data_IF_340661032979
#
_entry.id   IF_340661032979
#
_cell.length_a   1.000
_cell.length_b   1.000
_cell.length_c   1.000
_cell.angle_alpha   90.00
_cell.angle_beta   90.00
_cell.angle_gamma   90.00
#
_symmetry.space_group_name_H-M   'P 1'
#
loop_
_entity.id
_entity.type
_entity.pdbx_description
1 polymer ?
#
# COMPACT_ATOMS: atom_id res chain seq x y z
N UNK A 1 10.15 27.79 15.54
CA UNK A 1 10.34 26.07 14.74
C UNK A 1 10.90 26.21 13.57
N UNK A 2 12.31 25.35 13.74
CA UNK A 2 12.46 24.73 12.33
C UNK A 2 11.77 24.06 11.54
N UNK A 3 11.48 24.41 10.27
CA UNK A 3 10.88 24.06 9.34
C UNK A 3 11.60 22.15 8.94
N UNK A 4 10.79 21.71 8.81
CA UNK A 4 11.17 20.11 8.48
C UNK A 4 11.56 19.92 6.95
N UNK A 5 11.53 21.53 6.14
CA UNK A 5 11.94 21.30 5.10
C UNK A 5 13.35 21.15 4.83
N UNK A 6 13.97 21.96 6.19
CA UNK A 6 15.89 21.55 6.16
C UNK A 6 16.17 20.62 6.74
N UNK A 7 15.47 19.54 7.09
CA UNK A 7 15.82 18.41 7.54
C UNK A 7 15.56 17.42 6.35
N UNK A 8 14.64 17.64 5.50
CA UNK A 8 14.93 16.62 4.04
C UNK A 8 16.13 16.38 3.36
N UNK A 9 16.80 15.43 2.90
CA UNK A 9 17.27 14.61 2.49
C UNK A 9 17.97 16.03 1.06
N UNK A 10 17.37 16.01 0.65
CA UNK A 10 17.70 16.55 -0.79
C UNK A 10 18.13 18.03 -0.49
N UNK A 11 17.39 19.02 0.97
CA UNK A 11 17.96 20.18 1.20
C UNK A 11 19.10 20.32 1.78
N UNK A 12 19.50 18.94 2.58
CA UNK A 12 20.66 18.64 2.82
C UNK A 12 22.34 18.52 1.86
N UNK A 13 21.86 18.23 0.79
CA UNK A 13 22.46 17.96 -0.56
C UNK A 13 22.77 16.18 -0.24
N UNK A 14 21.77 15.81 0.14
CA UNK A 14 22.37 14.15 0.56
C UNK A 14 20.88 13.42 -0.62
N UNK A 15 22.43 12.39 -0.72
CA UNK A 15 21.43 11.33 -1.68
C UNK A 15 20.90 10.29 -1.40
N UNK A 16 21.13 9.93 -0.65
CA UNK A 16 20.50 8.85 0.72
C UNK A 16 19.13 8.98 0.99
N UNK A 17 18.22 8.16 1.70
CA UNK A 17 17.21 8.61 2.13
C UNK A 17 17.40 8.52 3.80
N UNK A 18 18.18 8.07 4.53
CA UNK A 18 18.66 8.38 5.64
C UNK A 18 18.64 9.56 6.29
N UNK A 19 18.33 10.70 5.98
CA UNK A 19 18.09 11.73 6.54
C UNK A 19 16.04 11.70 6.70
N UNK A 20 15.40 11.37 5.76
CA UNK A 20 14.16 11.19 5.51
C UNK A 20 13.60 9.76 6.21
N UNK A 21 14.30 9.09 6.84
CA UNK A 21 13.89 8.04 7.81
C UNK A 21 14.24 8.39 9.48
N UNK A 22 15.22 9.43 9.36
CA UNK A 22 15.49 9.78 10.92
C UNK A 22 14.84 10.81 11.24
N UNK A 23 14.15 11.85 10.35
CA UNK A 23 13.01 13.01 10.60
C UNK A 23 11.46 12.36 10.75
N UNK A 24 10.98 10.83 9.96
CA UNK A 24 10.51 9.75 10.26
C UNK A 24 9.98 9.59 11.45
N UNK A 25 11.00 8.91 11.82
CA UNK A 25 11.21 8.54 13.43
C UNK A 25 11.12 9.92 14.65
N UNK A 26 11.82 10.74 14.47
CA UNK A 26 11.57 11.99 15.22
C UNK A 26 9.76 12.08 15.14
N UNK A 27 9.36 12.23 14.52
CA UNK A 27 7.65 12.68 14.21
C UNK A 27 7.27 11.77 14.82
N UNK A 28 7.65 10.41 14.43
CA UNK A 28 6.68 9.59 15.03
C UNK A 28 6.93 9.63 17.11
N UNK A 29 8.31 9.60 17.99
CA UNK A 29 8.36 9.56 19.02
C UNK A 29 7.76 11.05 19.47
N UNK A 30 7.70 11.94 18.91
CA UNK A 30 7.49 13.39 19.29
C UNK A 30 5.67 13.75 18.85
N UNK A 31 5.20 12.19 18.38
CA UNK A 31 3.71 12.85 17.99
C UNK A 31 3.39 14.20 17.07
N UNK A 32 4.34 14.45 16.34
CA UNK A 32 4.58 16.04 15.56
C UNK A 32 3.56 15.84 14.82
N UNK A 33 2.48 16.43 14.70
CA UNK A 33 1.41 16.36 13.97
C UNK A 33 1.86 17.99 12.94
N UNK A 34 2.47 19.31 13.62
CA UNK A 34 3.02 20.16 12.72
C UNK A 34 4.05 19.65 12.07
N UNK A 35 5.08 19.01 11.88
CA UNK A 35 5.83 18.39 11.09
C UNK A 35 4.99 17.56 9.64
N UNK A 36 3.99 16.79 10.33
CA UNK A 36 3.18 16.03 9.40
C UNK A 36 2.20 17.30 8.56
N UNK A 37 1.66 17.80 9.07
CA UNK A 37 0.99 19.13 8.27
C UNK A 37 1.55 19.56 7.44
N UNK A 38 3.20 20.25 8.01
CA UNK A 38 4.45 20.99 6.82
C UNK A 38 4.56 20.15 5.67
N UNK A 39 4.92 18.48 5.65
CA UNK A 39 5.42 17.78 4.73
C UNK A 39 4.10 16.93 3.86
N UNK A 40 2.83 17.54 4.42
CA UNK A 40 2.04 16.99 3.38
C UNK A 40 1.65 18.68 2.56
N UNK A 41 2.05 19.51 2.48
CA UNK A 41 1.97 20.66 2.33
C UNK A 41 3.44 20.75 1.30
N UNK A 42 4.12 20.25 1.50
CA UNK A 42 5.45 20.31 0.78
C UNK A 42 5.16 19.17 -0.63
N UNK A 43 4.17 18.15 -0.58
CA UNK A 43 3.94 17.65 -1.81
C UNK A 43 3.58 18.41 -2.57
N UNK A 44 3.22 19.49 -2.33
CA UNK A 44 2.61 20.42 -3.66
C UNK A 44 4.09 21.59 -4.16
N UNK A 45 5.25 21.37 -3.80
CA UNK A 45 6.09 21.88 -3.43
C UNK A 45 6.54 21.95 -5.29
N UNK A 46 7.34 22.91 -5.75
CA UNK A 46 8.12 23.20 -7.02
C UNK A 46 9.20 22.08 -7.52
N UNK A 47 9.55 21.71 -6.54
CA UNK A 47 10.63 21.11 -6.34
C UNK A 47 10.17 19.62 -6.48
N UNK A 48 10.44 18.44 -7.51
CA UNK A 48 9.97 17.10 -7.29
C UNK A 48 10.77 16.78 -6.47
N UNK A 49 12.04 17.00 -5.91
CA UNK A 49 12.80 16.34 -4.44
C UNK A 49 12.55 16.16 -3.55
N UNK A 50 11.98 17.26 -2.96
CA UNK A 50 11.20 17.74 -2.24
C UNK A 50 10.12 16.74 -1.87
N UNK A 51 9.14 16.91 -2.94
CA UNK A 51 8.28 16.28 -2.92
C UNK A 51 8.38 14.66 -2.55
N UNK A 52 9.44 14.03 -3.28
CA UNK A 52 9.73 12.93 -3.43
C UNK A 52 10.28 12.61 -1.75
N UNK A 53 11.15 13.32 -1.11
CA UNK A 53 11.33 12.95 0.29
C UNK A 53 10.67 13.19 1.44
N UNK A 54 8.97 14.12 1.11
CA UNK A 54 8.65 14.66 1.95
C UNK A 54 7.00 13.37 2.06
N UNK A 55 7.16 12.69 0.49
CA UNK A 55 6.05 11.40 0.65
C UNK A 55 6.75 10.28 1.33
N UNK A 56 8.57 10.39 0.92
CA UNK A 56 9.01 9.31 1.72
C UNK A 56 8.75 9.63 3.36
N UNK A 57 9.09 10.44 4.31
CA UNK A 57 9.07 10.59 5.64
C UNK A 57 7.54 10.38 5.92
N UNK A 58 6.32 10.81 5.11
CA UNK A 58 5.03 10.48 4.99
C UNK A 58 4.84 9.25 5.14
N UNK A 59 4.94 8.22 4.21
CA UNK A 59 4.52 6.85 3.82
C UNK A 59 5.53 6.12 5.40
N UNK A 60 7.18 6.59 6.12
CA UNK A 60 7.38 5.87 6.47
C UNK A 60 6.73 6.40 8.35
N UNK A 61 6.46 7.33 8.41
CA UNK A 61 5.48 7.95 9.65
C UNK A 61 4.51 6.39 9.67
N UNK A 62 3.61 6.96 8.60
CA UNK A 62 2.27 5.76 8.74
C UNK A 62 2.76 4.29 8.93
N UNK A 63 3.92 4.16 8.69
CA UNK A 63 3.61 2.32 9.05
C UNK A 63 4.39 2.09 10.24
N UNK A 64 4.51 3.27 11.27
CA UNK A 64 4.98 3.24 12.61
C UNK A 64 3.84 3.53 13.39
N UNK A 65 2.81 4.51 12.61
CA UNK A 65 1.76 5.44 13.29
C UNK A 65 1.44 6.59 12.31
N UNK A 66 -0.46 5.11 11.59
CA UNK A 66 -0.86 5.71 10.95
C UNK A 66 -1.82 6.71 11.12
N UNK A 67 -2.11 6.84 12.65
CA UNK A 67 -3.02 8.00 13.43
C UNK A 67 -2.65 9.24 12.55
N UNK A 68 -1.55 9.38 12.77
CA UNK A 68 -1.20 10.84 11.95
C UNK A 68 -1.37 11.39 10.90
N UNK A 69 -1.55 10.45 9.84
CA UNK A 69 -1.72 10.32 8.42
C UNK A 69 -3.25 10.16 8.49
N UNK A 70 -4.29 10.08 9.28
CA UNK A 70 -5.18 9.68 9.08
C UNK A 70 -6.46 10.77 8.56
N UNK A 71 -5.81 11.84 9.04
CA UNK A 71 -6.32 13.48 8.56
C UNK A 71 -6.17 13.83 7.10
N UNK A 72 -5.52 13.27 6.59
CA UNK A 72 -4.64 13.58 5.21
C UNK A 72 -5.02 12.56 4.35
N UNK A 73 -6.33 11.55 4.29
CA UNK A 73 -6.55 10.92 3.37
C UNK A 73 -6.86 11.42 1.99
N UNK A 74 -7.40 12.43 1.90
CA UNK A 74 -7.94 13.27 1.01
C UNK A 74 -6.52 13.52 0.33
N UNK A 75 -6.12 14.45 0.66
CA UNK A 75 -4.63 14.68 -0.08
C UNK A 75 -4.18 13.21 -0.82
N UNK A 76 -3.37 12.03 0.55
CA UNK A 76 -3.00 10.87 -0.37
C UNK A 76 -4.05 10.43 -1.62
N UNK A 77 -5.39 10.65 -1.53
CA UNK A 77 -6.06 10.22 -2.95
C UNK A 77 -6.14 11.02 -3.99
N UNK A 78 -6.08 12.15 -3.61
CA UNK A 78 -5.73 13.22 -4.87
C UNK A 78 -4.05 12.93 -5.79
N UNK A 79 -3.47 12.30 -4.88
CA UNK A 79 -1.90 11.55 -5.77
C UNK A 79 -1.93 10.65 -6.17
N UNK A 80 -3.19 9.68 -6.28
CA UNK A 80 -3.19 8.77 -7.17
C UNK A 80 -3.16 9.19 -8.52
N UNK A 81 -3.72 10.73 -8.80
CA UNK A 81 -3.70 11.14 -10.43
C UNK A 81 -3.17 11.72 -10.98
N UNK A 82 -1.53 11.97 -10.44
CA UNK A 82 -1.13 12.73 -11.11
C UNK A 82 0.32 11.81 -11.28
N UNK A 83 1.26 12.39 -12.36
CA UNK A 83 1.89 11.74 -13.46
C UNK A 83 2.84 10.93 -13.08
N UNK A 84 3.33 11.31 -11.37
CA UNK A 84 4.65 11.12 -10.70
C UNK A 84 4.46 9.82 -10.06
N UNK A 85 4.95 8.74 -10.64
CA UNK A 85 4.81 7.66 -10.14
C UNK A 85 5.31 7.66 -8.40
N UNK A 86 6.82 8.28 -8.17
CA UNK A 86 7.27 8.54 -6.55
C UNK A 86 6.11 8.78 -5.85
N UNK A 87 5.09 9.91 -6.18
CA UNK A 87 3.95 10.17 -4.86
C UNK A 87 3.06 9.25 -4.85
N UNK A 88 2.46 8.83 -6.59
CA UNK A 88 1.63 7.61 -6.72
C UNK A 88 1.90 6.56 -5.57
N UNK A 89 3.12 5.91 -5.49
CA UNK A 89 3.49 5.16 -5.28
C UNK A 89 3.45 5.72 -3.51
N UNK A 90 4.10 6.57 -3.05
CA UNK A 90 3.94 7.06 -1.14
C UNK A 90 2.67 7.09 -0.99
N UNK A 91 1.77 7.45 -1.89
CA UNK A 91 0.57 7.82 -1.62
C UNK A 91 -0.57 6.47 -1.29
N UNK A 92 -0.01 5.60 -2.24
CA UNK A 92 -0.58 3.84 -1.62
C UNK A 92 0.11 3.61 -0.67
N UNK A 93 1.49 4.03 -0.32
CA UNK A 93 1.80 2.97 0.87
C UNK A 93 1.20 4.09 2.36
N UNK A 94 1.18 4.99 2.08
CA UNK A 94 0.12 5.70 3.27
C UNK A 94 -1.33 5.52 3.54
N UNK A 95 -2.05 5.25 2.09
CA UNK A 95 -3.37 4.49 2.27
C UNK A 95 -3.29 3.55 2.56
N UNK A 96 -2.11 2.16 2.50
CA UNK A 96 -2.55 1.44 2.89
C UNK A 96 -2.13 1.36 4.40
N UNK A 97 -1.33 2.10 4.85
CA UNK A 97 -1.21 2.54 6.45
C UNK A 97 -2.47 3.07 7.31
N UNK A 98 -2.82 3.93 6.44
CA UNK A 98 -4.25 4.42 7.00
C UNK A 98 -5.34 3.46 7.26
N UNK A 99 -5.43 2.52 6.00
CA UNK A 99 -6.36 1.17 6.28
C UNK A 99 -6.62 0.83 7.62
N UNK A 100 -5.63 0.35 8.08
CA UNK A 100 -5.65 0.03 9.48
C UNK A 100 -6.50 0.70 10.62
N UNK A 101 -6.43 2.16 10.20
CA UNK A 101 -7.24 3.26 11.71
C UNK A 101 -8.31 3.87 10.98
N UNK A 102 -8.61 3.52 9.62
CA UNK A 102 -9.21 4.40 9.00
C UNK A 102 -9.90 3.54 7.29
N UNK A 103 -10.68 2.24 7.68
CA UNK A 103 -11.00 1.61 7.03
C UNK A 103 -11.94 1.85 5.82
N UNK A 104 -12.81 2.72 6.74
CA UNK A 104 -14.19 3.53 6.10
C UNK A 104 -13.82 4.60 5.13
N UNK A 105 -13.22 5.43 5.04
CA UNK A 105 -12.69 6.35 4.33
C UNK A 105 -11.53 5.81 3.54
N UNK A 106 -11.25 4.89 3.71
CA UNK A 106 -10.28 4.69 2.32
C UNK A 106 -11.04 3.19 1.56
N UNK A 107 -11.93 2.71 1.90
CA UNK A 107 -12.78 1.87 1.35
C UNK A 107 -13.85 2.48 0.42
N UNK A 108 -14.49 3.77 1.13
CA UNK A 108 -15.26 4.78 0.17
C UNK A 108 -14.09 5.10 -0.90
N UNK A 109 -13.01 5.23 -1.27
CA UNK A 109 -11.68 5.72 -2.20
C UNK A 109 -11.77 4.44 -3.18
N UNK A 110 -12.38 2.84 -3.22
CA UNK A 110 -11.28 1.93 -3.12
C UNK A 110 -10.91 1.99 -4.49
N UNK A 111 -12.08 2.55 -5.12
CA UNK A 111 -12.35 2.43 -6.64
C UNK A 111 -11.02 3.08 -7.11
N UNK A 112 -10.88 4.00 -7.02
CA UNK A 112 -10.13 5.30 -7.05
C UNK A 112 -8.47 4.41 -6.92
N UNK A 113 -8.23 3.71 -6.16
CA UNK A 113 -7.50 3.24 -5.47
C UNK A 113 -6.87 1.86 -6.61
N UNK A 114 -8.07 1.25 -6.99
CA UNK A 114 -7.85 0.23 -8.33
C UNK A 114 -7.74 0.82 -9.04
N UNK A 115 -8.04 1.90 -9.69
CA UNK A 115 -7.55 2.53 -10.62
C UNK A 115 -6.43 3.10 -11.09
N UNK A 116 -5.87 3.44 -10.06
CA UNK A 116 -4.34 3.88 -10.09
C UNK A 116 -3.70 2.68 -10.01
N UNK A 117 -3.57 1.29 -9.58
CA UNK A 117 -3.11 0.44 -9.63
C UNK A 117 -3.25 -0.17 -10.58
N UNK A 118 -4.30 0.03 -11.47
CA UNK A 118 -4.77 -0.84 -12.89
C UNK A 118 -3.80 0.27 -14.11
N UNK A 119 -3.70 1.35 -13.66
CA UNK A 119 -2.76 1.95 -14.74
C UNK A 119 -1.38 2.07 -14.34
N UNK A 120 -0.97 2.28 -13.08
CA UNK A 120 -0.24 2.15 -12.34
C UNK A 120 1.15 0.98 -12.35
N UNK A 121 2.49 0.85 -11.80
CA UNK A 121 3.58 0.34 -11.88
C UNK A 121 3.21 -1.34 -10.72
N UNK A 122 3.98 -1.91 -11.09
CA UNK A 122 3.78 -3.00 -9.77
C UNK A 122 3.80 -2.73 -8.68
N UNK A 123 4.49 -1.29 -8.29
CA UNK A 123 4.47 -1.57 -6.89
C UNK A 123 3.04 -0.38 -6.30
N UNK A 124 2.19 -0.36 -7.33
CA UNK A 124 1.04 0.56 -7.37
C UNK A 124 -0.11 -1.00 -7.33
N UNK A 125 0.23 -1.69 -7.75
CA UNK A 125 -0.18 -3.07 -7.76
C UNK A 125 -0.19 -3.55 -6.26
N UNK A 126 1.25 -4.04 -5.74
CA UNK A 126 1.00 -4.21 -4.37
C UNK A 126 1.03 -3.79 -3.45
N UNK A 127 0.76 -2.71 -3.35
CA UNK A 127 0.04 -1.82 -2.53
C UNK A 127 -1.55 -1.46 -2.69
N UNK A 128 -2.25 -1.85 -3.68
CA UNK A 128 -3.37 -2.07 -3.53
C UNK A 128 -4.50 -3.56 -3.47
N UNK A 129 -3.09 -4.48 -3.33
CA UNK A 129 -3.66 -5.96 -2.61
C UNK A 129 -3.21 -5.40 -1.11
N UNK A 130 -2.31 -4.68 -0.51
CA UNK A 130 -2.32 -4.85 0.55
C UNK A 130 -3.25 -3.97 1.22
N UNK A 131 -3.81 -3.06 0.65
CA UNK A 131 -5.01 -2.32 0.68
C UNK A 131 -6.24 -3.39 1.06
N UNK A 132 -7.01 -4.10 -0.22
CA UNK A 132 -7.66 -4.99 0.09
C UNK A 132 -7.14 -5.72 1.03
N UNK A 133 -6.53 -6.44 1.26
CA UNK A 133 -6.33 -7.09 2.34
C UNK A 133 -6.73 -6.49 4.05
N UNK A 134 -5.77 -5.40 4.17
CA UNK A 134 -6.28 -4.22 5.42
C UNK A 134 -7.89 -4.12 5.36
N UNK A 135 -8.36 -3.81 4.46
CA UNK A 135 -10.06 -3.91 4.56
C UNK A 135 -10.73 -5.05 4.33
N UNK A 136 -10.39 -6.27 4.37
CA UNK A 136 -10.93 -7.85 4.33
C UNK A 136 -10.93 -7.79 5.76
N UNK A 137 -9.83 -7.37 6.62
CA UNK A 137 -10.28 -7.88 8.04
C UNK A 137 -11.21 -6.69 8.87
N UNK A 138 -11.72 -6.07 7.92
CA UNK A 138 -13.00 -5.40 8.58
C UNK A 138 -14.38 -5.84 8.11
N UNK A 139 -15.28 -6.43 9.21
CA UNK A 139 -16.26 -7.40 8.58
C UNK A 139 -17.39 -6.77 7.51
N UNK A 140 -17.41 -5.98 7.98
CA UNK A 140 -18.31 -4.50 6.57
C UNK A 140 -17.83 -4.72 5.20
N UNK A 141 -16.46 -5.17 5.15
CA UNK A 141 -16.02 -5.06 3.77
C UNK A 141 -15.39 -6.79 3.55
N UNK A 142 -15.39 -7.38 4.32
CA UNK A 142 -14.22 -8.74 3.91
C UNK A 142 -15.10 -9.60 2.76
N UNK A 143 -16.20 -9.48 2.51
CA UNK A 143 -17.10 -10.49 1.25
C UNK A 143 -16.33 -9.56 0.22
N UNK A 144 -16.77 -8.21 -0.01
CA UNK A 144 -16.36 -7.62 -1.32
C UNK A 144 -14.87 -7.43 -1.75
N UNK A 145 -13.64 -7.33 -0.68
CA UNK A 145 -12.64 -7.08 -0.72
C UNK A 145 -11.99 -8.30 -1.00
N UNK A 146 -12.59 -9.59 -0.64
CA UNK A 146 -11.92 -10.84 -1.05
C UNK A 146 -12.48 -11.24 -2.24
N UNK A 147 -13.43 -10.27 -2.97
CA UNK A 147 -13.69 -11.11 -4.11
C UNK A 147 -13.42 -10.31 -5.10
N UNK A 148 -12.90 -9.21 -4.45
CA UNK A 148 -11.88 -8.21 -5.61
C UNK A 148 -10.49 -8.63 -5.79
N UNK A 149 -9.97 -9.33 -4.58
CA UNK A 149 -8.94 -10.11 -4.65
C UNK A 149 -8.70 -11.26 -5.05
N UNK A 150 -9.26 -12.25 -5.08
CA UNK A 150 -9.47 -13.13 -6.03
C UNK A 150 -10.12 -13.11 -7.05
N UNK A 151 -10.35 -12.08 -7.58
CA UNK A 151 -10.53 -11.57 -9.22
C UNK A 151 -8.69 -10.83 -9.77
N UNK A 152 -8.67 -10.02 -8.70
CA UNK A 152 -6.99 -9.32 -9.19
C UNK A 152 -5.86 -10.96 -9.33
N UNK A 153 -6.28 -11.81 -8.65
CA UNK A 153 -5.60 -13.36 -8.94
C UNK A 153 -5.62 -14.07 -9.95
N UNK A 154 -6.62 -13.38 -10.79
CA UNK A 154 -6.67 -14.24 -12.13
C UNK A 154 -5.93 -13.26 -13.59
N UNK A 155 -5.46 -12.17 -13.47
CA UNK A 155 -4.44 -11.35 -13.90
C UNK A 155 -3.40 -11.42 -13.24
N UNK A 156 -2.94 -11.65 -12.36
CA UNK A 156 -1.79 -11.30 -11.30
C UNK A 156 -0.71 -11.59 -12.41
N UNK A 157 0.59 -10.94 -12.51
CA UNK A 157 1.79 -11.47 -12.63
C UNK A 157 2.15 -11.96 -12.14
N UNK A 158 2.51 -13.31 -12.94
CA UNK A 158 3.34 -14.39 -12.57
C UNK A 158 4.17 -14.15 -11.45
N UNK A 159 5.23 -13.47 -11.55
CA UNK A 159 5.77 -12.91 -10.02
C UNK A 159 5.43 -12.77 -9.39
N UNK A 160 4.19 -12.18 -9.02
CA UNK A 160 3.68 -11.47 -8.14
C UNK A 160 2.69 -12.55 -7.39
N UNK A 161 1.83 -13.13 -8.43
CA UNK A 161 1.53 -13.86 -7.76
C UNK A 161 0.97 -15.32 -6.74
N UNK A 162 2.41 -15.86 -6.11
CA UNK A 162 2.85 -15.99 -4.92
C UNK A 162 2.50 -15.27 -3.95
N UNK A 163 3.25 -14.09 -3.85
CA UNK A 163 3.10 -13.24 -3.10
C UNK A 163 1.55 -12.85 -2.62
N UNK A 164 0.44 -12.86 -3.57
CA UNK A 164 -0.98 -11.83 -3.39
C UNK A 164 -1.47 -13.14 -2.88
N UNK A 165 -1.53 -14.42 -3.64
CA UNK A 165 -2.07 -15.77 -3.26
C UNK A 165 -1.53 -15.81 -1.40
N UNK A 166 -0.55 -15.88 -0.86
CA UNK A 166 -0.16 -16.00 0.58
C UNK A 166 -1.05 -14.33 1.04
N UNK A 167 -0.91 -13.38 1.01
CA UNK A 167 -1.65 -12.55 1.40
C UNK A 167 -2.89 -12.74 1.11
N UNK A 168 -3.47 -12.51 0.52
CA UNK A 168 -5.27 -13.20 0.15
C UNK A 168 -5.57 -14.56 1.35
N UNK A 169 -4.48 -15.39 0.90
CA UNK A 169 -4.44 -16.65 2.22
C UNK A 169 -5.01 -16.48 3.55
N UNK A 170 -4.04 -14.75 4.38
CA UNK A 170 -4.14 -14.55 5.31
C UNK A 170 -5.86 -13.63 6.32
N UNK A 171 -6.37 -13.47 5.23
CA UNK A 171 -8.06 -13.31 5.35
C UNK A 171 -8.88 -13.83 4.97
N UNK A 172 -8.71 -14.86 4.27
CA UNK A 172 -9.77 -15.83 3.56
C UNK A 172 -10.54 -16.19 4.61
N UNK A 173 -12.21 -16.46 3.72
CA UNK A 173 -13.29 -16.51 4.64
C UNK A 173 -13.39 -18.13 4.22
N UNK A 174 -14.36 -18.92 4.83
CA UNK A 174 -15.00 -20.20 4.18
C UNK A 174 -15.67 -20.43 2.70
N UNK A 175 -16.53 -19.43 3.07
CA UNK A 175 -17.46 -18.67 1.74
C UNK A 175 -16.42 -18.24 0.67
N UNK A 176 -15.41 -17.77 0.65
CA UNK A 176 -14.35 -17.40 -0.54
C UNK A 176 -13.14 -18.46 -0.59
N UNK A 177 -12.47 -19.55 0.14
CA UNK A 177 -12.09 -20.76 -0.05
C UNK A 177 -12.40 -21.52 -1.73
N UNK A 178 -13.18 -21.75 -1.57
CA UNK A 178 -13.76 -22.41 -2.89
C UNK A 178 -13.08 -21.74 -4.05
N UNK A 179 -13.31 -20.64 -4.65
CA UNK A 179 -13.08 -20.08 -5.18
C UNK A 179 -11.67 -19.27 -5.50
N UNK A 180 -11.20 -19.16 -4.62
CA UNK A 180 -9.61 -18.84 -4.04
C UNK A 180 -9.09 -20.49 -4.75
N UNK A 181 -9.33 -21.35 -4.29
CA UNK A 181 -9.08 -22.48 -4.41
C UNK A 181 -8.89 -23.15 -6.27
N UNK A 182 -9.93 -22.60 -6.73
CA UNK A 182 -10.15 -22.80 -8.29
C UNK A 182 -9.59 -21.71 -8.69
N UNK A 183 -9.13 -20.80 -8.57
CA UNK A 183 -7.73 -19.80 -9.00
C UNK A 183 -6.82 -20.21 -9.26
N UNK A 184 -6.37 -20.45 -7.89
CA UNK A 184 -5.19 -21.41 -8.26
C UNK A 184 -4.66 -22.39 -8.53
N UNK A 185 -5.46 -23.38 -8.79
CA UNK A 185 -5.46 -24.75 -9.80
C UNK A 185 -5.60 -24.28 -10.94
N UNK A 186 -6.67 -23.06 -11.69
CA UNK A 186 -6.50 -22.57 -12.66
C UNK A 186 -4.55 -22.25 -13.19
N UNK A 187 -4.56 -21.01 -12.29
CA UNK A 187 -2.94 -20.36 -12.77
C UNK A 187 -1.49 -21.17 -12.44
N UNK A 188 -1.94 -21.95 -11.89
CA UNK A 188 -0.23 -23.15 -11.36
C UNK A 188 0.10 -23.37 -12.49
N UNK A 189 -0.33 -23.76 -13.42
CA UNK A 189 0.37 -24.70 -14.46
C UNK A 189 1.25 -23.42 -15.24
N UNK A 190 0.35 -22.65 -15.40
CA UNK A 190 1.19 -20.82 -16.00
C UNK A 190 2.47 -20.93 -15.17
N UNK A 191 2.63 -21.05 -14.16
CA UNK A 191 3.81 -21.02 -13.53
C UNK A 191 4.84 -21.99 -13.97
N UNK A 192 6.10 -21.36 -14.19
CA UNK A 192 7.33 -22.35 -14.42
C UNK A 192 8.06 -22.52 -13.49
N UNK A 193 7.92 -21.73 -12.74
CA UNK A 193 9.07 -21.70 -11.44
C UNK A 193 9.16 -22.72 -10.72
N UNK A 194 9.81 -23.85 -10.09
CA UNK A 194 9.21 -24.55 -9.27
C UNK A 194 9.21 -24.10 -7.75
N UNK A 195 10.02 -23.24 -7.62
CA UNK A 195 10.12 -22.36 -6.25
C UNK A 195 8.70 -21.53 -5.56
N UNK A 196 8.12 -20.95 -6.79
CA UNK A 196 6.86 -20.52 -6.70
C UNK A 196 5.39 -21.17 -7.01
N UNK A 197 5.66 -22.49 -7.73
CA UNK A 197 4.71 -23.80 -7.80
C UNK A 197 5.03 -23.98 -6.27
N UNK A 198 5.62 -24.15 -5.66
CA UNK A 198 5.70 -25.11 -4.24
C UNK A 198 5.29 -24.24 -2.99
N UNK A 199 5.23 -22.84 -3.37
CA UNK A 199 4.40 -21.63 -2.44
C UNK A 199 3.29 -21.58 -2.57
N UNK A 200 2.42 -21.83 -4.02
CA UNK A 200 1.00 -21.56 -4.21
C UNK A 200 0.37 -22.95 -4.06
N UNK A 201 1.12 -24.16 -4.06
CA UNK A 201 0.34 -25.45 -3.36
C UNK A 201 0.71 -25.67 -2.07
N UNK A 202 1.47 -24.74 -1.69
CA UNK A 202 1.43 -24.95 0.23
C UNK A 202 0.47 -23.82 0.46
N UNK A 203 -0.34 -23.25 -0.32
CA UNK A 203 -1.63 -22.50 -0.15
C UNK A 203 -2.61 -23.06 0.06
N UNK A 204 -2.63 -23.56 -1.03
CA UNK A 204 -4.17 -24.90 -1.75
C UNK A 204 -3.89 -26.09 -0.99
N UNK A 205 -2.78 -26.55 -0.17
CA UNK A 205 -2.83 -27.62 0.70
C UNK A 205 -3.49 -26.98 2.14
N UNK A 206 -3.28 -26.12 2.41
CA UNK A 206 -4.18 -25.00 3.43
C UNK A 206 -5.56 -24.41 3.53
N UNK A 207 -5.85 -24.54 2.21
CA UNK A 207 -7.17 -24.26 2.06
C UNK A 207 -8.43 -25.28 1.87
N UNK A 208 -7.78 -26.73 1.91
CA UNK A 208 -8.42 -27.58 1.98
C UNK A 208 -8.24 -28.38 2.85
N UNK A 209 -7.43 -28.12 4.10
CA UNK A 209 -7.91 -28.23 5.37
C UNK A 209 -9.07 -27.10 6.08
#
# INVERSE_FOLDING_TARGET
>A
MMSVLSSLANSQGRRDEEPNKELARHIVDKNDTTAVEELVQLLQHKDKNIQSDSIKVLYEVGVEKPELLAPYIKVFVQLLHIKNNRLVWGAMAALNAVATVKAEEVYQNLSLILDAANKGSVIAKDHAVKIMVQLAKVPAYTSDTLTLLIDQLKDAPLNQLPSYVELTATVVTSEHKTELSRVLQQRLPEVEQESKCKRLEKVLKKLQK
#
